data_IF_702498158977
#
_entry.id   IF_702498158977
#
_cell.length_a   1.000
_cell.length_b   1.000
_cell.length_c   1.000
_cell.angle_alpha   90.00
_cell.angle_beta   90.00
_cell.angle_gamma   90.00
#
_symmetry.space_group_name_H-M   'P 1'
#
loop_
_entity.id
_entity.type
_entity.pdbx_description
1 polymer ?
#
# COMPACT_ATOMS: atom_id res chain seq x y z
N UNK A 1 -23.36 5.57 15.81
CA UNK A 1 -22.13 5.87 16.08
C UNK A 1 -22.18 6.19 17.32
N UNK A 2 -21.75 5.06 17.87
CA UNK A 2 -21.52 5.56 19.48
C UNK A 2 -20.27 5.64 20.49
N UNK A 3 -19.44 4.73 19.47
CA UNK A 3 -18.26 4.74 20.01
C UNK A 3 -17.32 6.39 20.26
N UNK A 4 -17.98 7.43 19.31
CA UNK A 4 -17.67 8.76 19.77
C UNK A 4 -18.49 9.98 20.91
N UNK A 5 -18.98 9.41 21.43
CA UNK A 5 -20.16 9.86 22.43
C UNK A 5 -19.46 10.65 23.54
N UNK A 6 -18.76 9.60 24.24
CA UNK A 6 -17.49 10.46 25.19
C UNK A 6 -16.20 11.13 24.81
N UNK A 7 -16.22 11.37 23.40
CA UNK A 7 -14.78 12.34 23.40
C UNK A 7 -14.96 13.63 23.87
N UNK A 8 -14.56 14.00 24.48
CA UNK A 8 -14.43 15.02 25.24
C UNK A 8 -13.24 16.13 24.36
N UNK A 9 -13.96 17.45 24.28
CA UNK A 9 -13.08 18.54 23.25
C UNK A 9 -12.65 19.36 24.20
N UNK A 10 -10.80 19.07 24.26
CA UNK A 10 -9.82 19.89 24.91
C UNK A 10 -9.69 20.83 24.05
N UNK A 11 -9.06 21.95 24.37
CA UNK A 11 -8.70 23.21 23.30
C UNK A 11 -7.37 22.50 22.95
N UNK A 12 -7.03 22.33 21.51
CA UNK A 12 -6.21 21.95 21.03
C UNK A 12 -6.21 20.44 20.13
N UNK A 13 -7.24 19.38 20.44
CA UNK A 13 -7.93 18.24 20.04
C UNK A 13 -8.47 18.10 18.95
N UNK A 14 -7.93 17.29 17.79
CA UNK A 14 -8.31 17.06 16.40
C UNK A 14 -8.90 15.46 16.18
N UNK A 15 -9.77 15.33 15.22
CA UNK A 15 -10.06 14.07 14.86
C UNK A 15 -10.23 14.03 13.70
N UNK A 16 -9.51 12.99 13.15
CA UNK A 16 -9.43 12.45 11.90
C UNK A 16 -10.27 11.20 11.45
N UNK A 17 -11.44 11.30 11.12
CA UNK A 17 -11.88 10.32 10.48
C UNK A 17 -11.79 9.31 9.18
N UNK A 18 -11.93 8.46 9.06
CA UNK A 18 -11.07 7.51 7.78
C UNK A 18 -12.81 6.75 7.52
N UNK A 19 -12.95 6.62 6.09
CA UNK A 19 -14.21 5.60 5.69
C UNK A 19 -13.44 5.28 4.70
N UNK A 20 -14.25 3.92 4.21
CA UNK A 20 -14.28 3.57 2.86
C UNK A 20 -14.64 3.43 1.86
N UNK A 21 -15.30 4.59 1.93
CA UNK A 21 -16.44 5.45 0.51
C UNK A 21 -17.39 5.83 0.72
N UNK A 22 -18.08 5.81 2.10
CA UNK A 22 -19.25 6.04 2.46
C UNK A 22 -19.75 8.16 2.39
N UNK A 23 -20.00 8.42 1.52
CA UNK A 23 -20.21 9.79 1.00
C UNK A 23 -21.22 10.10 2.64
N UNK A 24 -22.44 9.41 2.94
CA UNK A 24 -23.23 10.03 3.72
C UNK A 24 -22.58 9.99 4.96
N UNK A 25 -21.32 9.36 5.54
CA UNK A 25 -20.56 9.63 6.43
C UNK A 25 -19.64 10.74 6.45
N UNK A 26 -18.90 10.96 5.69
CA UNK A 26 -17.79 12.06 5.27
C UNK A 26 -19.34 12.83 5.62
N UNK A 27 -20.57 13.41 4.84
CA UNK A 27 -21.53 14.56 5.13
C UNK A 27 -21.45 14.67 6.28
N UNK A 28 -21.97 14.13 7.30
CA UNK A 28 -22.27 13.89 8.73
C UNK A 28 -21.46 14.45 9.18
N UNK A 29 -20.08 14.00 9.28
CA UNK A 29 -18.98 14.35 9.93
C UNK A 29 -18.05 15.58 9.58
N UNK A 30 -18.12 16.33 8.35
CA UNK A 30 -17.62 17.06 7.78
C UNK A 30 -17.22 18.38 8.38
N UNK A 31 -16.33 18.88 8.79
CA UNK A 31 -15.86 19.69 9.14
C UNK A 31 -14.79 20.72 8.35
N UNK A 32 -14.27 19.77 7.54
CA UNK A 32 -13.26 20.06 6.79
C UNK A 32 -13.71 19.81 5.20
N UNK A 33 -13.10 20.01 4.23
CA UNK A 33 -12.99 19.73 2.98
C UNK A 33 -12.03 18.27 2.95
N UNK A 34 -13.09 16.80 1.99
CA UNK A 34 -13.34 15.95 2.24
C UNK A 34 -11.74 15.51 1.37
N UNK A 35 -10.50 14.46 2.58
CA UNK A 35 -9.47 14.02 1.43
C UNK A 35 -9.92 12.78 0.48
N UNK A 36 -9.97 12.92 -0.53
CA UNK A 36 -10.21 11.79 -1.41
C UNK A 36 -8.82 11.21 -1.63
N UNK A 37 -8.52 9.55 -0.99
CA UNK A 37 -7.15 8.87 -1.43
C UNK A 37 -7.38 8.26 -2.45
N UNK A 38 -5.96 8.77 -3.68
CA UNK A 38 -6.17 8.16 -4.87
C UNK A 38 -5.87 6.79 -5.16
N UNK A 39 -5.49 5.94 -5.66
CA UNK A 39 -4.08 5.02 -5.86
C UNK A 39 -2.78 5.51 -5.99
N UNK A 40 -1.98 4.68 -5.86
CA UNK A 40 -0.60 5.21 -6.03
C UNK A 40 -0.15 4.99 -7.44
N UNK A 41 0.55 5.99 -7.76
CA UNK A 41 1.46 4.81 -9.02
C UNK A 41 1.91 4.16 -8.80
N UNK A 42 2.83 3.39 -10.15
CA UNK A 42 3.49 2.25 -10.34
C UNK A 42 5.01 2.46 -9.55
N UNK A 43 5.58 4.02 -9.68
CA UNK A 43 6.61 3.83 -9.33
C UNK A 43 6.68 3.77 -7.84
N UNK A 44 5.35 4.49 -6.87
CA UNK A 44 5.27 4.74 -5.52
C UNK A 44 5.09 3.52 -4.65
N UNK A 45 4.15 2.48 -5.65
CA UNK A 45 3.98 1.08 -5.64
C UNK A 45 5.46 0.35 -5.34
N UNK A 46 6.64 0.43 -6.38
CA UNK A 46 7.46 -0.27 -6.67
C UNK A 46 8.92 0.45 -5.39
N UNK A 47 8.91 1.81 -4.72
CA UNK A 47 9.33 1.75 -3.79
C UNK A 47 9.14 1.45 -2.64
N UNK A 48 7.51 1.36 -2.30
CA UNK A 48 6.92 0.05 -1.05
C UNK A 48 7.34 -0.78 -1.11
N UNK A 49 7.63 -1.86 -2.13
CA UNK A 49 7.62 -2.96 -2.26
C UNK A 49 9.46 -3.26 -2.00
N UNK A 50 10.20 -2.59 -3.04
CA UNK A 50 11.49 -2.85 -2.70
C UNK A 50 11.85 -2.34 -1.33
N UNK A 51 11.28 -1.59 -0.82
CA UNK A 51 11.68 -0.81 0.68
C UNK A 51 11.26 -2.21 1.68
N UNK A 52 10.02 -3.35 1.35
CA UNK A 52 9.72 -4.03 2.12
C UNK A 52 10.94 -5.20 1.70
N UNK A 53 11.24 -6.32 0.59
CA UNK A 53 11.55 -6.77 -0.03
C UNK A 53 13.65 -6.30 0.91
N UNK A 54 14.07 -5.48 0.58
CA UNK A 54 15.55 -5.05 1.07
C UNK A 54 15.13 -3.94 2.14
N UNK A 55 15.08 -3.93 3.46
CA UNK A 55 15.02 -3.18 4.56
C UNK A 55 16.19 -2.14 4.59
N UNK A 56 17.40 -2.83 3.98
CA UNK A 56 18.53 -2.07 3.79
C UNK A 56 18.59 -1.23 2.76
N UNK A 57 18.57 -0.01 2.59
CA UNK A 57 18.83 1.14 1.60
C UNK A 57 20.30 0.92 0.96
N UNK A 58 21.14 0.48 1.17
CA UNK A 58 22.61 0.20 0.58
C UNK A 58 22.48 -1.38 -0.45
N UNK A 59 21.40 -1.81 -0.44
CA UNK A 59 21.02 -3.14 -1.35
C UNK A 59 21.47 -2.56 -2.87
N UNK A 60 22.04 -2.82 -3.68
CA UNK A 60 22.26 -2.31 -4.96
C UNK A 60 21.23 -3.52 -5.84
N UNK A 61 20.15 -3.34 -6.08
CA UNK A 61 19.90 -4.51 -6.88
C UNK A 61 20.70 -4.30 -8.58
N UNK A 62 20.52 -5.51 -9.25
CA UNK A 62 20.84 -5.46 -10.75
C UNK A 62 19.60 -5.11 -11.84
N UNK A 63 20.14 -4.66 -12.64
CA UNK A 63 19.04 -4.17 -13.89
C UNK A 63 17.77 -5.43 -14.20
N UNK A 64 18.45 -6.58 -13.83
CA UNK A 64 17.15 -7.46 -13.86
C UNK A 64 16.13 -7.55 -12.60
N UNK A 65 16.84 -7.55 -11.50
CA UNK A 65 15.78 -7.18 -10.20
C UNK A 65 14.89 -6.16 -10.19
N UNK A 66 15.73 -4.52 -10.96
CA UNK A 66 14.91 -3.58 -10.72
C UNK A 66 14.02 -3.57 -12.08
N UNK A 67 13.55 -4.17 -13.05
CA UNK A 67 12.80 -4.88 -14.11
C UNK A 67 11.80 -5.71 -13.81
N UNK A 68 12.46 -6.62 -12.85
CA UNK A 68 11.29 -7.71 -12.19
C UNK A 68 10.26 -6.74 -11.34
N UNK A 69 11.02 -6.12 -10.37
CA UNK A 69 9.72 -5.46 -9.48
C UNK A 69 9.09 -4.68 -9.80
N UNK A 70 9.76 -3.94 -11.09
CA UNK A 70 8.82 -2.82 -11.63
C UNK A 70 7.66 -3.37 -12.17
N UNK A 71 7.54 -4.58 -12.97
CA UNK A 71 6.56 -5.11 -13.15
C UNK A 71 5.63 -6.19 -12.42
N UNK A 72 5.99 -6.11 -11.28
CA UNK A 72 5.28 -6.38 -10.51
C UNK A 72 4.47 -5.43 -9.74
N UNK A 73 5.78 -4.39 -9.49
CA UNK A 73 4.58 -3.10 -9.11
C UNK A 73 3.51 -2.34 -9.64
N UNK A 74 3.68 -2.63 -11.43
CA UNK A 74 2.59 -2.67 -12.18
C UNK A 74 1.67 -3.68 -11.82
N UNK A 75 1.28 -4.56 -11.42
CA UNK A 75 0.38 -5.73 -10.92
C UNK A 75 -0.22 -5.34 -9.69
N UNK A 76 0.35 -4.73 -8.72
CA UNK A 76 -0.02 -3.73 -7.46
C UNK A 76 -1.18 -3.02 -7.82
N UNK A 77 -1.34 -2.08 -9.10
CA UNK A 77 -2.92 -1.28 -9.62
C UNK A 77 -2.56 -0.72 -8.88
N UNK A 78 -1.48 0.33 -7.91
CA UNK A 78 -2.01 1.19 -7.38
C UNK A 78 -2.32 1.35 -5.60
N UNK A 79 -2.64 -0.39 -5.25
CA UNK A 79 -3.03 -0.64 -3.74
C UNK A 79 -1.43 -0.86 -3.03
N UNK A 80 -1.34 -0.17 -2.30
CA UNK A 80 -0.21 -0.28 -1.50
C UNK A 80 -0.61 -1.12 -0.26
N UNK A 81 -1.38 -2.13 -0.15
CA UNK A 81 -1.34 -3.10 0.49
C UNK A 81 -0.79 -4.26 0.11
N UNK A 82 -0.90 -4.14 -1.18
CA UNK A 82 -0.36 -5.12 -2.37
C UNK A 82 1.05 -5.62 -2.74
N UNK A 83 1.29 -4.09 -2.66
CA UNK A 83 2.57 -3.96 -2.62
C UNK A 83 4.05 -4.40 -1.64
N UNK A 84 3.06 -3.99 -0.29
CA UNK A 84 3.72 -3.95 0.71
C UNK A 84 3.80 -6.28 1.38
N UNK A 85 2.57 -6.41 1.49
CA UNK A 85 2.87 -7.79 1.26
C UNK A 85 3.57 -8.74 0.54
N UNK A 86 3.69 -8.09 -1.24
CA UNK A 86 4.46 -8.98 -2.29
C UNK A 86 5.97 -9.04 -2.15
N UNK A 87 6.12 -7.73 -1.31
CA UNK A 87 7.56 -7.22 -1.27
C UNK A 87 8.06 -7.78 0.69
N UNK A 88 7.37 -8.18 1.51
CA UNK A 88 7.01 -8.94 2.45
C UNK A 88 7.68 -10.54 2.20
N UNK A 89 6.55 -10.99 1.31
CA UNK A 89 6.52 -12.61 1.33
C UNK A 89 7.32 -13.20 -0.14
N UNK A 90 7.27 -12.33 -1.05
CA UNK A 90 7.18 -12.95 -2.92
C UNK A 90 8.58 -12.83 -2.71
N UNK A 91 9.63 -11.44 -2.20
CA UNK A 91 10.82 -11.61 -2.81
C UNK A 91 12.07 -12.51 -2.64
N UNK A 92 11.77 -13.09 -0.84
CA UNK A 92 12.67 -14.32 -0.61
C UNK A 92 13.08 -15.10 -1.77
N UNK A 93 11.87 -15.11 -2.46
CA UNK A 93 11.95 -16.46 -3.76
C UNK A 93 12.86 -16.23 -5.27
N UNK A 94 12.99 -14.83 -4.88
CA UNK A 94 13.81 -14.13 -5.97
C UNK A 94 15.37 -14.34 -5.96
N UNK A 95 16.09 -14.38 -4.98
CA UNK A 95 16.90 -15.19 -4.53
C UNK A 95 17.38 -16.30 -5.17
N UNK A 96 16.19 -17.43 -4.46
CA UNK A 96 16.39 -19.03 -4.73
C UNK A 96 16.46 -19.62 -6.58
N UNK A 97 16.09 -18.42 -7.01
CA UNK A 97 16.14 -18.61 -8.97
C UNK A 97 14.91 -19.60 -9.29
N UNK A 98 13.69 -19.19 -8.59
CA UNK A 98 12.47 -19.92 -9.13
C UNK A 98 11.28 -18.49 -9.57
N UNK A 99 11.49 -18.23 -10.49
CA UNK A 99 10.34 -17.91 -11.47
C UNK A 99 11.23 -17.65 -13.14
N UNK A 100 11.61 -18.71 -13.76
CA UNK A 100 11.20 -18.34 -14.78
C UNK A 100 10.09 -19.57 -15.78
N UNK A 101 10.04 -20.25 -14.93
CA UNK A 101 8.73 -21.22 -15.34
C UNK A 101 7.64 -21.59 -14.70
N UNK A 102 6.33 -20.65 -14.98
CA UNK A 102 5.22 -21.70 -14.46
C UNK A 102 4.11 -21.00 -13.62
N UNK A 103 4.60 -20.64 -12.86
CA UNK A 103 3.53 -20.58 -11.63
C UNK A 103 2.30 -19.18 -12.06
N UNK A 104 1.15 -19.90 -12.63
CA UNK A 104 0.18 -19.13 -13.08
C UNK A 104 -0.32 -18.49 -12.06
N UNK A 105 -0.62 -17.24 -11.96
CA UNK A 105 -1.71 -15.97 -10.75
C UNK A 105 -2.92 -16.64 -11.16
N UNK A 106 -3.25 -17.65 -10.26
CA UNK A 106 -4.96 -18.21 -10.58
C UNK A 106 -5.26 -17.33 -9.46
N UNK A 107 -6.05 -16.84 -9.53
CA UNK A 107 -7.19 -16.43 -8.59
C UNK A 107 -7.86 -17.70 -7.48
N UNK A 108 -7.69 -18.22 -6.94
CA UNK A 108 -8.39 -19.31 -5.66
C UNK A 108 -8.87 -18.29 -5.03
#
# INVERSE_FOLDING_TARGET
MSCLLNATSTKGSKILVTTRGNVSVSSIVQTLPTCVLGKLSEDQCWRILKYKAFPDASVVLTKDQERIGREIAKKCAGVPLVAKYVGEVDWGWIEDGLVAEGVGWGCG
#
